data_IF_163551698261
#
_entry.id   IF_163551698261
#
_cell.length_a   1.000
_cell.length_b   1.000
_cell.length_c   1.000
_cell.angle_alpha   90.00
_cell.angle_beta   90.00
_cell.angle_gamma   90.00
#
_symmetry.space_group_name_H-M   'P 1'
#
loop_
_entity.id
_entity.type
_entity.pdbx_description
1 polymer ?
#
# COMPACT_ATOMS: atom_id res chain seq x y z
N UNK A 1 36.02 9.85 -27.27
CA UNK A 1 36.24 9.18 -26.98
C UNK A 1 34.80 8.03 -25.40
N UNK A 2 34.13 7.54 -26.48
CA UNK A 2 32.93 7.22 -25.48
C UNK A 2 33.49 5.88 -25.09
N UNK A 3 33.15 6.02 -23.67
CA UNK A 3 33.10 4.44 -22.83
C UNK A 3 31.84 3.79 -22.84
N UNK A 4 32.25 2.50 -23.01
CA UNK A 4 30.84 1.30 -23.11
C UNK A 4 30.28 0.88 -22.27
N UNK A 5 29.45 1.26 -21.49
CA UNK A 5 28.41 0.65 -20.87
C UNK A 5 29.00 -1.23 -20.85
N UNK A 6 29.12 -1.64 -19.57
CA UNK A 6 29.46 -2.86 -19.45
C UNK A 6 28.11 -3.28 -18.98
N UNK A 7 27.20 -4.66 -20.07
CA UNK A 7 26.59 -4.95 -19.15
C UNK A 7 26.89 -6.06 -18.19
N UNK A 8 26.83 -6.38 -17.05
CA UNK A 8 27.18 -7.40 -16.43
C UNK A 8 25.64 -8.14 -16.12
N UNK A 9 25.91 -9.41 -16.49
CA UNK A 9 24.87 -10.48 -16.50
C UNK A 9 25.10 -11.07 -15.46
N UNK A 10 24.33 -10.58 -14.35
CA UNK A 10 24.28 -11.61 -12.51
C UNK A 10 23.05 -12.65 -13.00
N UNK A 11 23.57 -13.65 -12.35
CA UNK A 11 22.15 -14.76 -12.53
C UNK A 11 21.67 -14.73 -10.94
N UNK A 12 20.42 -14.51 -11.11
CA UNK A 12 20.04 -14.64 -10.01
C UNK A 12 19.50 -16.14 -9.66
N UNK A 13 19.36 -16.89 -8.16
CA UNK A 13 19.19 -17.94 -7.92
C UNK A 13 18.26 -19.00 -8.44
N UNK A 14 17.15 -18.78 -9.40
CA UNK A 14 16.48 -18.84 -10.00
C UNK A 14 16.48 -19.16 -11.44
N UNK A 15 18.14 -19.15 -11.60
CA UNK A 15 18.73 -19.35 -13.45
C UNK A 15 18.19 -18.44 -14.66
N UNK A 16 17.57 -17.30 -14.25
CA UNK A 16 16.94 -15.91 -15.33
C UNK A 16 18.31 -15.69 -15.43
N UNK A 17 17.96 -15.13 -17.01
CA UNK A 17 18.77 -14.21 -17.67
C UNK A 17 18.23 -12.58 -16.99
N UNK A 18 19.05 -11.74 -16.46
CA UNK A 18 18.72 -10.20 -15.69
C UNK A 18 18.44 -9.33 -17.24
N UNK A 19 17.22 -8.68 -17.79
CA UNK A 19 17.82 -7.70 -18.87
C UNK A 19 16.85 -6.41 -17.93
N UNK A 20 17.22 -5.61 -18.40
CA UNK A 20 16.51 -4.13 -18.29
C UNK A 20 16.87 -3.76 -16.58
N UNK A 21 17.68 -2.28 -16.91
CA UNK A 21 18.40 -1.89 -15.79
C UNK A 21 17.45 -0.19 -15.24
N UNK A 22 16.28 -0.37 -14.67
CA UNK A 22 16.06 1.44 -13.73
C UNK A 22 16.53 0.52 -12.58
N UNK A 23 16.86 1.71 -11.63
CA UNK A 23 17.40 1.65 -10.25
C UNK A 23 15.98 1.56 -9.45
N UNK A 24 14.94 0.93 -10.04
CA UNK A 24 13.72 0.85 -9.50
C UNK A 24 13.34 -0.37 -9.85
N UNK A 25 13.06 -0.99 -10.45
CA UNK A 25 13.01 -2.04 -11.19
C UNK A 25 13.52 -3.00 -12.12
N UNK A 26 13.65 -4.49 -11.87
CA UNK A 26 14.36 -5.47 -12.45
C UNK A 26 13.30 -6.36 -13.67
N UNK A 27 13.60 -6.45 -14.42
CA UNK A 27 13.44 -7.51 -15.28
C UNK A 27 13.85 -9.14 -15.73
N UNK A 28 13.57 -9.91 -15.18
CA UNK A 28 13.66 -10.90 -14.96
C UNK A 28 13.02 -11.81 -16.06
N UNK A 29 13.17 -13.23 -16.96
CA UNK A 29 13.10 -14.12 -17.30
C UNK A 29 13.03 -14.87 -16.57
N UNK A 30 11.68 -15.90 -16.69
CA UNK A 30 11.48 -17.04 -16.17
C UNK A 30 10.68 -18.18 -16.53
N UNK A 31 11.63 -19.59 -17.18
CA UNK A 31 10.74 -20.38 -17.74
C UNK A 31 10.15 -21.14 -16.45
N UNK A 32 8.95 -21.06 -16.97
CA UNK A 32 7.49 -22.24 -16.51
C UNK A 32 7.20 -23.33 -17.18
N UNK A 33 7.26 -24.50 -16.37
CA UNK A 33 7.20 -25.75 -17.10
C UNK A 33 6.29 -26.00 -18.34
N UNK A 34 4.72 -25.24 -18.42
CA UNK A 34 4.22 -25.61 -19.22
C UNK A 34 3.47 -24.49 -20.01
N UNK A 35 3.45 -23.28 -19.24
CA UNK A 35 3.15 -21.50 -20.02
C UNK A 35 4.61 -21.31 -20.53
N UNK A 36 5.67 -21.77 -20.54
CA UNK A 36 6.66 -21.16 -21.23
C UNK A 36 7.38 -19.98 -20.76
N UNK A 37 7.72 -19.00 -21.45
CA UNK A 37 8.66 -17.68 -21.00
C UNK A 37 7.55 -16.64 -19.79
N UNK A 38 7.48 -16.39 -18.93
CA UNK A 38 7.49 -15.23 -18.08
C UNK A 38 8.29 -14.20 -17.65
N UNK A 39 7.83 -12.96 -17.65
CA UNK A 39 8.41 -11.82 -17.52
C UNK A 39 7.94 -11.44 -15.93
N UNK A 40 8.88 -11.18 -15.34
CA UNK A 40 8.84 -10.95 -13.87
C UNK A 40 9.48 -9.94 -13.56
N UNK A 41 8.49 -8.72 -13.14
CA UNK A 41 9.27 -7.77 -12.45
C UNK A 41 9.32 -7.48 -11.13
N UNK A 42 10.45 -6.75 -10.69
CA UNK A 42 10.95 -6.76 -9.57
C UNK A 42 10.93 -5.51 -8.76
N UNK A 43 10.43 -5.07 -8.11
CA UNK A 43 10.44 -3.69 -7.73
C UNK A 43 11.28 -3.64 -6.71
N UNK A 44 12.32 -2.51 -6.52
CA UNK A 44 13.70 -2.39 -5.43
C UNK A 44 13.51 -0.83 -5.19
N UNK A 45 13.65 -0.40 -4.27
CA UNK A 45 14.13 0.88 -3.09
C UNK A 45 15.70 0.86 -3.20
N UNK A 46 16.45 0.19 -3.91
CA UNK A 46 17.95 0.26 -3.80
C UNK A 46 18.51 -0.61 -2.35
N UNK A 47 19.52 -0.64 -2.18
CA UNK A 47 19.82 -1.46 -0.92
C UNK A 47 18.91 -1.18 0.34
N UNK A 48 18.76 -2.40 0.60
CA UNK A 48 17.76 -2.21 2.06
C UNK A 48 16.82 -1.67 2.10
N UNK A 49 15.80 -0.86 1.35
CA UNK A 49 14.97 -0.09 1.30
C UNK A 49 13.91 -0.83 0.96
N UNK A 50 12.17 -0.10 1.07
CA UNK A 50 11.68 -0.66 0.83
C UNK A 50 11.34 0.27 -1.01
N UNK A 51 10.57 -0.31 -2.09
CA UNK A 51 9.88 0.43 -3.37
C UNK A 51 9.35 1.73 -2.67
N UNK A 52 9.20 2.75 -3.30
CA UNK A 52 8.23 3.79 -3.51
C UNK A 52 7.97 4.81 -4.73
N UNK A 53 6.74 4.68 -4.92
CA UNK A 53 6.92 6.02 -5.98
C UNK A 53 6.98 7.22 -6.30
N UNK A 54 8.00 7.14 -6.67
CA UNK A 54 7.99 8.75 -7.27
C UNK A 54 7.76 8.87 -8.88
N UNK A 55 7.77 10.00 -9.27
CA UNK A 55 7.00 10.26 -10.51
C UNK A 55 9.07 9.41 -11.67
N UNK A 56 9.92 9.18 -10.75
CA UNK A 56 10.96 8.89 -11.57
C UNK A 56 10.61 7.42 -11.80
N UNK A 57 10.16 6.47 -10.72
CA UNK A 57 9.93 5.15 -10.56
C UNK A 57 9.05 4.79 -11.21
N UNK A 58 7.77 5.79 -11.33
CA UNK A 58 6.55 5.35 -12.35
C UNK A 58 7.36 5.70 -13.65
N UNK A 59 8.51 6.39 -14.08
CA UNK A 59 8.59 6.49 -15.78
C UNK A 59 9.58 5.75 -16.02
N UNK A 60 10.37 4.82 -14.64
CA UNK A 60 11.34 3.71 -14.51
C UNK A 60 10.27 2.22 -15.08
N UNK A 61 9.41 2.42 -14.53
CA UNK A 61 8.42 1.19 -14.72
C UNK A 61 7.72 1.33 -16.02
N UNK A 62 7.44 2.16 -16.63
CA UNK A 62 6.65 2.58 -18.07
C UNK A 62 7.60 2.05 -18.56
N UNK A 63 8.67 2.35 -18.56
CA UNK A 63 10.01 2.01 -19.63
C UNK A 63 9.63 0.38 -19.65
N UNK A 64 9.50 -0.49 -18.54
CA UNK A 64 9.69 -1.76 -18.32
C UNK A 64 8.26 -2.66 -18.92
N UNK A 65 7.93 -1.89 -18.73
CA UNK A 65 6.12 -2.43 -19.12
C UNK A 65 5.65 -2.12 -20.90
N UNK A 66 6.53 -1.23 -21.38
CA UNK A 66 6.44 -0.80 -22.32
C UNK A 66 7.49 -2.22 -23.60
N UNK A 67 8.86 -2.51 -22.64
CA UNK A 67 9.23 -3.21 -23.47
C UNK A 67 8.80 -4.72 -23.12
N UNK A 68 8.00 -5.16 -22.06
CA UNK A 68 7.44 -6.25 -22.10
C UNK A 68 5.97 -6.17 -22.47
N UNK A 69 5.28 -5.71 -23.10
CA UNK A 69 4.28 -5.05 -24.11
C UNK A 69 4.45 -5.72 -25.31
N UNK A 70 5.50 -4.86 -25.50
CA UNK A 70 6.14 -5.52 -27.15
C UNK A 70 6.56 -7.10 -27.20
N UNK A 71 6.81 -7.56 -26.23
CA UNK A 71 7.17 -9.05 -26.43
C UNK A 71 6.15 -9.96 -26.14
N UNK A 72 5.03 -9.74 -25.41
CA UNK A 72 3.65 -9.85 -25.17
C UNK A 72 3.08 -9.87 -26.83
N UNK A 73 2.96 -9.18 -27.39
CA UNK A 73 2.33 -8.93 -28.50
C UNK A 73 3.31 -9.65 -30.00
N UNK A 74 4.24 -10.05 -29.78
CA UNK A 74 5.32 -11.18 -30.50
C UNK A 74 5.11 -11.96 -30.06
N UNK A 75 4.18 -12.68 -29.10
CA UNK A 75 4.06 -13.87 -28.48
C UNK A 75 5.05 -14.90 -27.87
N UNK A 76 6.50 -13.66 -27.74
CA UNK A 76 7.54 -14.42 -26.98
C UNK A 76 7.25 -14.25 -24.87
N UNK A 77 6.14 -14.17 -24.74
CA UNK A 77 5.84 -14.12 -23.34
C UNK A 77 4.43 -14.56 -22.99
N UNK A 78 4.40 -15.70 -22.12
CA UNK A 78 3.10 -16.22 -22.19
C UNK A 78 2.43 -15.20 -20.71
N UNK A 79 3.05 -14.33 -20.06
CA UNK A 79 2.31 -14.36 -18.66
C UNK A 79 3.47 -13.37 -17.93
N UNK A 80 3.24 -11.99 -17.28
CA UNK A 80 3.67 -10.94 -16.65
C UNK A 80 3.44 -10.76 -14.66
N UNK A 81 4.36 -11.12 -14.53
CA UNK A 81 4.25 -11.21 -12.95
C UNK A 81 5.26 -9.40 -12.59
N UNK A 82 4.42 -8.98 -11.25
CA UNK A 82 4.99 -8.05 -10.68
C UNK A 82 5.43 -8.65 -8.94
N UNK A 83 6.73 -8.39 -8.59
CA UNK A 83 6.65 -8.36 -7.06
C UNK A 83 7.91 -7.70 -6.55
N UNK A 84 7.72 -7.79 -5.24
CA UNK A 84 8.68 -6.67 -4.22
C UNK A 84 10.14 -7.53 -3.74
N UNK A 85 10.99 -7.11 -3.23
CA UNK A 85 11.84 -7.43 -2.53
C UNK A 85 12.20 -7.58 -0.84
N UNK A 86 12.97 -8.55 -0.15
CA UNK A 86 12.73 -8.73 0.80
C UNK A 86 11.21 -9.05 1.50
N UNK A 87 11.09 -8.07 2.42
CA UNK A 87 9.51 -8.33 3.61
C UNK A 87 8.57 -7.00 2.55
N UNK A 88 9.16 -6.44 1.36
CA UNK A 88 8.43 -5.16 1.13
C UNK A 88 8.00 -5.80 -0.60
N UNK A 89 6.33 -5.71 -0.66
CA UNK A 89 5.99 -5.56 -1.77
C UNK A 89 6.63 -3.96 -2.28
N UNK A 90 5.67 -3.08 -2.06
CA UNK A 90 6.03 -1.38 -2.14
C UNK A 90 5.25 -0.57 -1.43
N UNK A 91 6.21 0.36 -0.65
CA UNK A 91 5.60 1.18 0.35
C UNK A 91 4.65 2.03 0.16
N UNK A 92 4.00 2.39 -1.08
CA UNK A 92 3.16 3.13 -1.35
C UNK A 92 4.22 4.72 -2.31
N UNK A 93 3.41 5.63 -2.57
CA UNK A 93 3.84 6.76 -2.85
C UNK A 93 5.01 7.28 -2.08
N UNK A 94 5.57 8.31 -2.49
CA UNK A 94 6.99 8.56 -1.92
C UNK A 94 6.25 10.13 -1.72
N UNK A 95 5.89 10.21 0.15
CA UNK A 95 4.93 11.48 0.28
C UNK A 95 5.43 12.88 0.45
N UNK A 96 7.64 12.66 0.14
CA UNK A 96 7.65 13.89 0.54
C UNK A 96 7.64 14.13 -0.87
N UNK A 97 7.95 13.82 -2.04
CA UNK A 97 7.85 14.07 -3.24
C UNK A 97 6.91 14.88 -3.60
N UNK A 98 5.23 14.56 -3.27
CA UNK A 98 4.00 15.04 -3.23
C UNK A 98 3.83 16.17 -2.45
N UNK A 99 4.54 16.14 -1.52
CA UNK A 99 4.32 17.68 0.01
C UNK A 99 5.04 19.06 -0.67
N UNK A 100 6.20 18.56 -1.43
CA UNK A 100 6.71 19.35 -2.16
C UNK A 100 5.97 20.05 -3.77
N UNK A 101 5.09 19.17 -4.13
CA UNK A 101 4.42 20.25 -5.16
C UNK A 101 3.36 21.30 -4.94
N UNK A 102 3.45 22.00 -5.69
CA UNK A 102 3.05 23.35 -5.46
C UNK A 102 1.98 24.53 -6.33
N UNK A 103 1.64 23.53 -7.56
CA UNK A 103 0.54 23.89 -7.98
C UNK A 103 -0.25 22.42 -8.85
N UNK A 104 -1.54 22.97 -8.65
CA UNK A 104 -2.47 21.90 -9.42
C UNK A 104 -2.23 21.17 -10.86
N UNK A 105 -1.56 21.45 -11.50
CA UNK A 105 -1.26 20.67 -12.96
C UNK A 105 -0.20 19.68 -12.39
N UNK A 106 1.13 19.95 -11.74
CA UNK A 106 1.88 19.41 -11.37
C UNK A 106 1.36 17.51 -10.19
N UNK A 107 0.74 18.32 -9.61
CA UNK A 107 -0.56 17.27 -9.00
C UNK A 107 -0.90 16.23 -9.28
N UNK A 108 -1.73 17.19 -10.98
CA UNK A 108 -2.99 15.96 -11.47
C UNK A 108 -1.88 14.92 -12.38
N UNK A 109 -0.35 15.64 -12.59
CA UNK A 109 0.21 15.01 -13.77
C UNK A 109 0.71 13.93 -13.11
N UNK A 110 1.25 14.21 -11.78
CA UNK A 110 2.04 12.79 -10.73
C UNK A 110 0.34 11.63 -10.86
N UNK A 111 -0.74 12.09 -10.70
CA UNK A 111 -1.78 11.31 -10.43
C UNK A 111 -2.06 10.80 -11.72
N UNK A 112 -2.07 11.26 -13.07
CA UNK A 112 -2.37 10.74 -14.02
C UNK A 112 -1.19 9.63 -14.60
N UNK A 113 -0.49 9.82 -13.76
CA UNK A 113 1.17 9.39 -14.35
C UNK A 113 0.75 7.51 -13.74
N UNK A 114 0.56 7.93 -12.48
CA UNK A 114 0.14 6.44 -12.13
C UNK A 114 -0.66 5.52 -12.67
N UNK A 115 -1.66 6.38 -13.11
CA UNK A 115 -3.02 5.62 -13.86
C UNK A 115 -2.75 4.90 -15.10
N UNK A 116 -1.70 5.77 -16.06
CA UNK A 116 -1.47 5.25 -17.09
C UNK A 116 -0.06 4.06 -16.92
N UNK A 117 0.40 4.22 -15.76
CA UNK A 117 1.64 3.10 -15.43
C UNK A 117 0.84 1.92 -15.34
N UNK A 118 0.09 1.99 -13.94
CA UNK A 118 -0.53 0.53 -13.70
C UNK A 118 -1.52 0.39 -14.48
N UNK A 119 -2.15 1.39 -15.43
CA UNK A 119 -3.28 0.68 -16.78
C UNK A 119 -2.44 0.41 -17.89
N UNK A 120 -1.30 0.14 -17.85
CA UNK A 120 -0.69 -0.16 -18.85
C UNK A 120 -0.41 -1.57 -18.43
N UNK A 121 -0.21 -2.66 -17.32
CA UNK A 121 -0.10 -3.53 -16.85
C UNK A 121 -1.15 -4.16 -16.81
N UNK A 122 -2.32 -3.63 -16.72
CA UNK A 122 -3.80 -4.07 -16.29
C UNK A 122 -4.00 -4.61 -18.02
N UNK A 123 -3.79 -3.68 -19.14
CA UNK A 123 -3.98 -3.88 -20.78
C UNK A 123 -3.26 -4.73 -21.41
N UNK A 124 -2.16 -5.79 -20.68
CA UNK A 124 -1.52 -6.73 -21.42
C UNK A 124 -2.40 -8.02 -21.80
N UNK A 125 -1.87 -8.55 -23.06
CA UNK A 125 -3.12 -9.52 -23.36
C UNK A 125 -2.87 -10.11 -23.29
N UNK A 126 -2.34 -10.49 -21.85
CA UNK A 126 -2.07 -12.04 -21.35
C UNK A 126 -1.84 -11.86 -19.69
N UNK A 127 -2.26 -12.95 -19.08
CA UNK A 127 -2.75 -12.89 -17.76
C UNK A 127 -1.37 -12.50 -17.01
N UNK A 128 -1.95 -11.51 -16.42
CA UNK A 128 -1.22 -10.48 -15.32
C UNK A 128 -0.88 -10.68 -13.57
N UNK A 129 -0.13 -11.18 -12.89
CA UNK A 129 -0.07 -11.29 -11.66
C UNK A 129 0.51 -10.28 -10.56
N UNK A 130 0.28 -9.93 -9.44
CA UNK A 130 1.01 -9.95 -8.37
C UNK A 130 1.30 -10.76 -7.87
N UNK A 131 2.40 -10.52 -7.18
CA UNK A 131 2.98 -11.68 -6.11
C UNK A 131 3.26 -10.86 -4.98
N UNK A 132 2.36 -10.68 -3.93
CA UNK A 132 2.13 -9.63 -2.75
C UNK A 132 3.34 -10.49 -1.52
N UNK A 133 4.63 -10.23 -1.78
CA UNK A 133 5.77 -10.88 -1.16
C UNK A 133 5.76 -10.29 0.28
N UNK A 134 5.01 -9.46 0.54
CA UNK A 134 5.35 -8.50 2.04
C UNK A 134 4.32 -7.09 1.94
N UNK A 135 4.72 -6.14 2.64
CA UNK A 135 4.33 -4.74 2.80
C UNK A 135 3.46 -4.29 1.35
N UNK A 136 2.29 -3.85 1.21
CA UNK A 136 1.79 -3.18 0.20
C UNK A 136 0.80 -2.07 0.34
N UNK A 137 1.45 -0.96 0.70
CA UNK A 137 0.49 0.07 1.38
C UNK A 137 0.28 1.00 -0.05
N UNK A 138 -0.67 1.73 0.13
CA UNK A 138 -1.19 2.68 -0.64
C UNK A 138 -1.00 2.32 -2.21
N UNK A 139 -0.37 3.17 -2.78
CA UNK A 139 -0.10 2.52 -4.58
C UNK A 139 0.78 1.74 -4.50
N UNK A 140 1.29 1.06 -3.73
CA UNK A 140 1.78 -0.28 -3.48
C UNK A 140 0.71 -1.54 -3.97
N UNK A 141 -0.37 -1.11 -2.97
CA UNK A 141 -1.37 -2.14 -3.25
C UNK A 141 -2.19 -1.52 -4.29
N UNK A 142 -2.38 -0.48 -5.00
CA UNK A 142 -2.92 0.20 -6.44
C UNK A 142 -2.60 -1.08 -7.41
N UNK A 143 -0.89 -0.85 -7.68
CA UNK A 143 -0.58 -1.87 -8.49
C UNK A 143 -0.45 -3.07 -8.65
N UNK A 144 -0.83 -3.94 -7.16
CA UNK A 144 -1.07 -4.99 -6.89
C UNK A 144 -2.65 -5.26 -7.66
N UNK A 145 -3.68 -4.08 -7.59
CA UNK A 145 -5.12 -4.48 -7.73
C UNK A 145 -4.86 -4.37 -9.35
N UNK A 146 -4.10 -3.59 -9.90
CA UNK A 146 -3.90 -3.21 -11.25
C UNK A 146 -3.47 -4.43 -12.05
N UNK A 147 -2.98 -5.76 -11.72
CA UNK A 147 -2.85 -7.00 -12.26
C UNK A 147 -4.48 -7.61 -12.10
N UNK A 148 -3.91 -8.90 -12.70
CA UNK A 148 -5.77 -9.64 -13.08
C UNK A 148 -6.04 -10.30 -12.06
N UNK A 149 -4.43 -11.31 -11.17
CA UNK A 149 -4.27 -12.40 -10.23
C UNK A 149 -3.05 -11.78 -9.44
N UNK A 150 -3.78 -11.92 -8.20
CA UNK A 150 -2.77 -11.68 -6.91
C UNK A 150 -2.35 -13.16 -6.05
N UNK A 151 -1.19 -13.11 -5.54
CA UNK A 151 -0.94 -14.07 -4.74
C UNK A 151 -0.63 -13.34 -2.81
N UNK A 152 -1.06 -13.72 -1.95
CA UNK A 152 0.07 -12.92 -0.91
C UNK A 152 0.55 -13.84 0.79
N UNK A 153 1.52 -13.44 0.61
CA UNK A 153 2.25 -14.38 1.74
C UNK A 153 1.40 -14.22 2.66
N UNK A 154 1.32 -15.40 3.36
CA UNK A 154 1.12 -15.15 4.85
C UNK A 154 1.91 -14.56 6.00
N UNK A 155 2.98 -13.95 5.64
CA UNK A 155 4.14 -13.36 6.23
C UNK A 155 3.86 -12.00 6.32
N UNK A 156 3.10 -11.56 5.23
CA UNK A 156 2.92 -10.16 4.76
C UNK A 156 1.59 -9.00 5.96
N UNK A 157 2.42 -8.45 6.57
CA UNK A 157 2.07 -7.79 8.05
C UNK A 157 1.51 -6.10 7.72
N UNK A 158 1.49 -5.85 6.57
CA UNK A 158 0.71 -4.06 6.03
C UNK A 158 0.43 -4.94 4.65
N UNK A 159 -0.58 -4.57 4.88
CA UNK A 159 -1.50 -4.56 3.17
C UNK A 159 -2.96 -3.61 3.28
N UNK A 160 -2.67 -2.77 2.74
CA UNK A 160 -3.83 -0.86 3.32
C UNK A 160 -3.80 -0.15 2.23
N UNK A 161 -4.76 0.35 2.20
CA UNK A 161 -4.87 2.15 1.53
C UNK A 161 -5.06 3.18 2.89
N UNK A 162 -4.33 3.19 3.37
CA UNK A 162 -4.06 4.39 4.24
C UNK A 162 -4.28 5.68 4.06
N UNK A 163 -4.43 6.34 2.90
CA UNK A 163 -4.28 7.48 2.26
C UNK A 163 -5.36 8.76 2.87
N UNK A 164 -6.45 8.27 3.68
CA UNK A 164 -7.14 9.22 4.05
C UNK A 164 -6.87 9.15 5.48
N UNK A 165 -5.89 8.72 5.89
CA UNK A 165 -4.88 8.97 6.96
C UNK A 165 -4.14 10.30 7.35
N UNK A 166 -3.26 10.33 5.98
CA UNK A 166 -2.57 11.26 5.38
C UNK A 166 -3.16 12.57 4.76
N UNK A 167 -4.65 12.72 4.78
CA UNK A 167 -5.28 13.49 4.34
C UNK A 167 -5.23 13.40 2.67
N UNK A 168 -5.05 12.48 2.28
CA UNK A 168 -5.22 11.96 0.71
C UNK A 168 -6.32 10.86 0.39
N UNK A 169 -6.50 10.39 -0.82
CA UNK A 169 -7.13 9.16 -1.24
C UNK A 169 -6.32 8.70 -2.22
N UNK A 170 -6.21 7.16 -2.19
CA UNK A 170 -6.20 6.22 -3.44
C UNK A 170 -6.10 6.89 -4.55
N UNK A 171 -5.48 7.57 -5.35
CA UNK A 171 -5.47 8.14 -6.41
C UNK A 171 -5.16 7.65 -7.78
N UNK A 172 -4.40 6.12 -7.83
CA UNK A 172 -4.07 5.49 -9.08
C UNK A 172 -4.53 4.55 -9.41
N UNK A 173 -6.01 4.68 -8.90
CA UNK A 173 -7.09 3.39 -9.54
C UNK A 173 -7.48 2.24 -8.11
N UNK A 174 -7.14 2.77 -6.95
CA UNK A 174 -7.76 2.08 -6.00
C UNK A 174 -8.90 2.32 -5.54
N UNK A 175 -9.67 3.28 -5.34
CA UNK A 175 -11.08 3.26 -5.35
C UNK A 175 -12.34 3.01 -6.48
N UNK A 176 -11.37 3.00 -7.81
CA UNK A 176 -12.52 2.30 -8.75
C UNK A 176 -12.16 0.82 -8.76
N UNK A 177 -10.73 0.17 -8.26
CA UNK A 177 -10.59 -1.14 -8.37
C UNK A 177 -11.15 -2.03 -7.35
N UNK A 178 -10.82 -1.14 -6.27
CA UNK A 178 -11.17 -2.62 -4.89
C UNK A 178 -12.49 -2.49 -4.84
N UNK A 179 -13.27 -1.71 -4.50
CA UNK A 179 -14.74 -1.93 -4.96
C UNK A 179 -15.38 -3.32 -5.18
N UNK A 180 -14.79 -2.97 -6.81
CA UNK A 180 -15.11 -4.10 -7.57
C UNK A 180 -14.43 -5.46 -7.84
N UNK A 181 -13.18 -5.51 -6.70
CA UNK A 181 -12.82 -6.75 -6.37
C UNK A 181 -13.33 -7.42 -5.10
N UNK A 182 -13.91 -6.64 -3.96
CA UNK A 182 -14.20 -7.30 -2.56
C UNK A 182 -15.27 -6.48 -1.72
N UNK A 183 -15.90 -6.17 -2.74
CA UNK A 183 -17.41 -5.61 -2.64
C UNK A 183 -17.43 -3.71 -1.61
N UNK A 184 -18.28 -3.03 -2.13
CA UNK A 184 -18.69 -1.88 -1.22
C UNK A 184 -18.00 -1.79 -0.02
N UNK A 185 -18.71 -2.87 1.02
CA UNK A 185 -18.50 -2.14 2.28
C UNK A 185 -17.18 -2.76 2.72
N UNK A 186 -16.55 -3.87 2.51
CA UNK A 186 -15.50 -4.11 2.67
C UNK A 186 -14.39 -3.12 2.09
N UNK A 187 -14.09 -2.52 0.68
CA UNK A 187 -13.69 -1.07 0.50
C UNK A 187 -13.88 -0.24 1.57
N UNK A 188 -15.31 0.12 1.54
CA UNK A 188 -15.21 0.95 2.73
C UNK A 188 -14.56 0.84 3.85
N UNK A 189 -14.10 -0.21 4.58
CA UNK A 189 -13.72 -0.75 5.64
C UNK A 189 -12.29 -0.91 5.43
N UNK A 190 -11.69 -1.15 4.23
CA UNK A 190 -10.12 -1.01 4.01
C UNK A 190 -9.48 0.27 4.19
N UNK A 191 -10.50 1.15 2.90
CA UNK A 191 -10.03 2.65 2.72
C UNK A 191 -10.95 3.60 3.13
N UNK A 192 -11.40 3.29 4.52
CA UNK A 192 -12.29 4.33 5.70
C UNK A 192 -12.00 4.39 6.91
N UNK A 193 -12.68 2.91 7.33
CA UNK A 193 -12.53 2.58 9.00
C UNK A 193 -11.33 2.04 8.94
N UNK A 194 -10.33 1.52 8.83
CA UNK A 194 -9.52 0.61 9.21
C UNK A 194 -8.28 1.86 9.06
N UNK A 195 -8.22 3.06 8.32
CA UNK A 195 -7.55 4.37 8.61
C UNK A 195 -7.61 5.01 9.56
N UNK A 196 -8.90 5.56 9.65
CA UNK A 196 -9.43 6.30 10.66
C UNK A 196 -9.45 5.65 12.14
N UNK A 197 -9.52 4.29 12.14
CA UNK A 197 -8.85 3.39 13.29
C UNK A 197 -7.50 3.33 13.97
N UNK A 198 -6.99 4.30 14.06
CA UNK A 198 -5.39 4.50 13.84
C UNK A 198 -4.17 3.82 12.86
N UNK A 199 -4.82 4.00 11.77
CA UNK A 199 -4.28 3.14 10.44
C UNK A 199 -3.70 1.47 10.77
N UNK A 200 -4.87 1.27 11.15
CA UNK A 200 -5.04 -0.29 11.11
C UNK A 200 -4.72 -0.93 9.74
N UNK A 201 -4.07 -1.84 9.84
CA UNK A 201 -3.35 -2.59 8.18
C UNK A 201 -4.05 -4.20 8.66
N UNK A 202 -4.02 -5.12 7.36
CA UNK A 202 -4.41 -5.96 7.71
C UNK A 202 -3.19 -6.76 7.24
N UNK A 203 -2.73 -8.00 7.49
CA UNK A 203 -1.94 -8.93 7.63
C UNK A 203 -2.66 -9.65 5.97
N UNK A 204 -1.48 -11.07 5.49
CA UNK A 204 -2.23 -11.84 4.56
C UNK A 204 -3.06 -12.25 4.32
N UNK A 205 -3.11 -13.06 5.48
CA UNK A 205 -4.19 -14.37 6.07
C UNK A 205 -5.71 -13.29 5.77
N UNK A 206 -5.63 -11.97 6.61
CA UNK A 206 -6.72 -11.24 6.49
C UNK A 206 -6.78 -10.73 4.88
N UNK A 207 -5.87 -10.12 4.19
CA UNK A 207 -6.39 -9.72 3.12
C UNK A 207 -7.02 -10.90 1.79
N UNK A 208 -6.02 -12.07 1.99
CA UNK A 208 -6.95 -13.47 1.31
C UNK A 208 -8.29 -13.68 1.55
N UNK A 209 -8.65 -13.11 3.25
CA UNK A 209 -9.87 -13.38 3.38
C UNK A 209 -10.63 -12.88 2.98
N UNK A 210 -10.24 -11.76 2.91
CA UNK A 210 -11.32 -10.74 2.33
C UNK A 210 -11.49 -10.68 0.63
N UNK A 211 -10.74 -11.45 0.18
CA UNK A 211 -10.85 -11.51 -1.76
C UNK A 211 -9.95 -10.48 -2.00
N UNK A 212 -8.93 -10.51 -1.34
CA UNK A 212 -7.98 -9.11 -2.43
C UNK A 212 -6.57 -9.92 -2.93
N UNK A 213 -6.37 -10.85 -2.52
CA UNK A 213 -5.55 -12.08 -2.99
C UNK A 213 -6.73 -13.40 -3.61
N UNK A 214 -6.24 -13.87 -4.52
CA UNK A 214 -6.80 -14.89 -5.08
C UNK A 214 -6.50 -15.98 -4.48
N UNK A 215 -4.87 -16.32 -4.04
CA UNK A 215 -4.33 -17.04 -3.34
C UNK A 215 -3.46 -16.75 -2.12
N UNK A 216 -3.19 -17.64 -1.19
CA UNK A 216 -2.07 -17.33 -0.03
C UNK A 216 -1.31 -18.29 0.03
N UNK A 217 0.36 -17.97 0.11
CA UNK A 217 1.47 -19.09 0.55
C UNK A 217 1.97 -18.67 1.62
N UNK A 218 2.64 -19.68 2.68
CA UNK A 218 3.57 -19.62 3.40
C UNK A 218 4.70 -19.23 2.76
N UNK A 219 5.78 -18.39 3.62
CA UNK A 219 6.87 -17.75 3.62
C UNK A 219 7.91 -19.15 4.14
N UNK A 220 9.25 -19.35 3.40
CA UNK A 220 10.02 -19.04 2.17
C UNK A 220 9.55 -19.22 0.96
N UNK A 221 9.26 -20.09 0.59
CA UNK A 221 8.70 -20.43 -0.86
C UNK A 221 7.76 -20.27 -1.19
N UNK A 222 7.36 -18.60 -0.87
CA UNK A 222 6.33 -17.79 -1.36
C UNK A 222 6.13 -17.95 -3.14
N UNK A 223 7.11 -17.10 -3.32
CA UNK A 223 7.99 -17.09 -4.84
C UNK A 223 7.50 -17.84 -5.80
N UNK A 224 8.33 -19.01 -5.64
CA UNK A 224 8.11 -20.62 -6.10
C UNK A 224 6.45 -20.77 -6.30
N UNK A 225 6.35 -20.93 -4.87
CA UNK A 225 4.64 -21.23 -5.34
C UNK A 225 3.77 -20.44 -5.95
N UNK A 226 3.92 -19.25 -5.99
CA UNK A 226 3.04 -18.03 -7.00
C UNK A 226 3.25 -17.81 -8.31
N UNK A 227 4.68 -18.68 -9.00
CA UNK A 227 4.84 -18.95 -9.89
C UNK A 227 4.42 -20.14 -10.49
N UNK A 228 4.95 -21.74 -9.80
CA UNK A 228 3.73 -22.69 -9.94
C UNK A 228 2.47 -22.47 -10.38
N UNK A 229 1.98 -21.62 -9.14
CA UNK A 229 0.13 -21.27 -9.33
C UNK A 229 0.05 -20.78 -10.60
N UNK A 230 1.12 -19.62 -11.13
CA UNK A 230 0.76 -18.79 -12.60
C UNK A 230 0.89 -19.47 -13.35
N UNK A 231 1.97 -20.51 -13.52
CA UNK A 231 2.10 -21.33 -14.51
C UNK A 231 0.56 -22.45 -14.98
N UNK A 232 0.47 -22.75 -13.75
CA UNK A 232 -1.59 -23.39 -13.48
C UNK A 232 -2.74 -22.47 -14.09
N UNK A 233 -2.77 -21.19 -13.75
CA UNK A 233 -3.68 -20.09 -14.38
C UNK A 233 -2.91 -19.68 -15.57
N UNK A 234 -1.84 -19.65 -16.69
CA UNK A 234 -1.97 -19.35 -17.77
C UNK A 234 -2.26 -20.70 -18.11
N UNK A 235 -2.23 -22.04 -18.46
CA UNK A 235 -2.54 -22.84 -18.99
C UNK A 235 -3.94 -23.56 -18.76
N UNK A 236 -4.63 -23.15 -17.42
CA UNK A 236 -6.08 -23.83 -16.96
C UNK A 236 -7.25 -22.69 -17.50
N UNK A 237 -7.63 -22.49 -19.05
CA UNK A 237 -8.48 -21.92 -19.47
C UNK A 237 -9.81 -21.89 -18.18
N UNK A 238 -10.12 -22.75 -17.88
CA UNK A 238 -11.82 -22.93 -16.85
C UNK A 238 -11.19 -22.44 -15.79
N UNK A 239 -10.07 -22.50 -15.49
CA UNK A 239 -9.81 -22.16 -13.67
C UNK A 239 -9.68 -20.46 -13.55
N UNK A 240 -9.13 -20.01 -14.97
CA UNK A 240 -9.61 -18.38 -15.33
C UNK A 240 -10.65 -17.83 -15.04
N UNK A 241 -11.55 -18.44 -15.53
CA UNK A 241 -13.30 -18.43 -16.15
C UNK A 241 -13.87 -18.60 -14.58
N UNK A 242 -13.64 -19.57 -13.81
CA UNK A 242 -13.85 -19.44 -12.53
C UNK A 242 -13.67 -18.27 -11.78
N UNK A 243 -12.38 -18.19 -11.89
CA UNK A 243 -11.92 -16.66 -11.31
C UNK A 243 -12.32 -15.64 -11.45
N UNK A 244 -12.79 -15.51 -13.05
CA UNK A 244 -13.27 -13.92 -13.41
C UNK A 244 -15.04 -13.80 -12.89
N UNK A 245 -15.69 -15.25 -13.33
CA UNK A 245 -16.86 -15.27 -12.64
C UNK A 245 -17.11 -14.69 -11.47
N UNK A 246 -16.18 -15.47 -10.90
CA UNK A 246 -16.47 -14.85 -9.00
C UNK A 246 -16.04 -13.75 -8.87
N UNK A 247 -14.93 -12.77 -9.80
CA UNK A 247 -15.04 -11.50 -9.53
C UNK A 247 -16.14 -10.58 -10.40
N UNK A 248 -16.74 -10.92 -11.46
CA UNK A 248 -17.95 -10.10 -11.95
C UNK A 248 -19.26 -9.95 -11.00
N UNK A 249 -19.76 -11.25 -10.31
CA UNK A 249 -20.32 -11.45 -9.62
C UNK A 249 -19.79 -10.16 -8.08
N UNK A 250 -18.78 -10.02 -7.59
CA UNK A 250 -18.33 -9.15 -6.84
C UNK A 250 -18.71 -7.70 -7.34
N UNK A 251 -18.30 -7.15 -8.67
CA UNK A 251 -18.17 -6.00 -9.34
C UNK A 251 -19.72 -5.64 -9.92
N UNK A 252 -20.82 -6.66 -9.59
CA UNK A 252 -22.00 -6.44 -9.84
C UNK A 252 -23.28 -6.11 -8.95
N UNK A 253 -22.29 -5.74 -7.42
CA UNK A 253 -22.95 -5.54 -6.35
C UNK A 253 -24.63 -4.57 -6.53
N UNK A 254 -25.04 -4.79 -6.42
CA UNK A 254 -26.39 -3.98 -6.25
C UNK A 254 -26.21 -2.42 -5.83
N UNK A 255 -26.76 -1.37 -5.81
CA UNK A 255 -27.33 0.06 -5.72
C UNK A 255 -26.76 0.52 -4.59
N UNK A 256 -28.30 -0.70 -3.95
CA UNK A 256 -28.46 -0.91 -2.34
C UNK A 256 -27.63 -1.29 -1.64
N UNK A 257 -26.38 -2.18 -1.87
CA UNK A 257 -25.23 -2.65 -1.15
C UNK A 257 -24.31 -1.28 -1.38
N UNK A 258 -24.30 -0.48 -2.76
CA UNK A 258 -23.26 0.54 -2.39
C UNK A 258 -23.78 1.67 -1.73
N UNK A 259 -25.12 2.44 -1.69
CA UNK A 259 -25.81 3.48 -1.09
C UNK A 259 -25.83 2.65 0.84
N UNK A 260 -25.96 1.48 0.71
CA UNK A 260 -25.48 1.11 2.66
C UNK A 260 -24.02 0.95 2.74
N UNK A 261 -22.86 0.93 2.47
CA UNK A 261 -21.95 0.80 2.46
C UNK A 261 -21.38 1.98 2.45
N UNK A 262 -21.29 3.57 1.50
CA UNK A 262 -21.42 4.68 1.29
C UNK A 262 -22.16 5.27 2.74
N UNK A 263 -23.28 4.95 3.33
CA UNK A 263 -23.75 5.56 4.32
C UNK A 263 -23.06 5.25 5.26
N UNK A 264 -22.84 3.75 5.83
CA UNK A 264 -21.96 3.62 6.86
C UNK A 264 -20.63 4.49 6.81
N UNK A 265 -19.83 4.34 6.00
CA UNK A 265 -18.67 5.05 5.91
C UNK A 265 -19.18 6.63 6.06
N UNK A 266 -19.97 7.00 5.87
CA UNK A 266 -20.05 8.64 6.29
C UNK A 266 -20.27 8.64 7.88
N UNK A 267 -20.96 7.85 8.25
CA UNK A 267 -21.14 7.18 9.86
C UNK A 267 -19.89 7.39 10.62
N UNK A 268 -19.31 6.66 10.26
CA UNK A 268 -17.76 6.60 10.51
C UNK A 268 -17.09 7.69 10.44
N UNK A 269 -16.86 8.23 9.39
CA UNK A 269 -15.93 9.78 9.12
C UNK A 269 -16.54 10.52 9.94
N UNK A 270 -18.08 11.05 10.35
CA UNK A 270 -18.54 11.88 11.44
C UNK A 270 -17.88 11.29 12.65
N UNK A 271 -18.28 10.54 13.06
CA UNK A 271 -18.03 10.02 14.56
C UNK A 271 -16.57 10.24 14.64
N UNK A 272 -15.42 9.96 13.68
CA UNK A 272 -13.98 10.00 13.92
C UNK A 272 -13.33 11.28 13.72
N UNK A 273 -14.18 11.97 12.42
CA UNK A 273 -13.38 13.45 12.61
C UNK A 273 -14.03 14.79 12.76
N UNK A 274 -15.61 14.15 12.55
CA UNK A 274 -16.22 15.60 13.43
C UNK A 274 -16.97 16.60 11.79
N UNK A 275 -16.41 15.84 10.76
CA UNK A 275 -16.29 16.22 9.52
C UNK A 275 -15.15 17.12 8.87
N UNK A 276 -14.23 17.13 9.82
CA UNK A 276 -13.04 18.52 9.69
C UNK A 276 -12.11 17.74 8.71
N UNK A 277 -12.03 16.42 8.92
CA UNK A 277 -11.00 15.83 7.64
C UNK A 277 -11.67 15.66 6.35
N UNK A 278 -11.22 16.72 5.01
CA UNK A 278 -11.82 16.79 4.35
C UNK A 278 -11.97 15.03 3.32
N UNK A 279 -10.53 14.58 3.30
CA UNK A 279 -9.72 13.55 2.21
C UNK A 279 -10.88 11.92 2.32
N UNK A 280 -11.17 11.72 3.50
CA UNK A 280 -12.33 10.48 3.71
C UNK A 280 -13.93 10.67 3.31
N UNK A 281 -14.26 12.78 3.28
CA UNK A 281 -15.57 12.93 2.60
C UNK A 281 -15.52 12.82 1.21
N UNK A 282 -14.78 12.79 0.66
CA UNK A 282 -14.03 13.75 -0.70
C UNK A 282 -14.10 11.74 -1.48
N UNK A 283 -13.36 10.80 -0.74
CA UNK A 283 -13.47 9.34 -0.75
C UNK A 283 -15.01 8.94 -1.23
N UNK A 284 -16.04 9.05 -0.23
CA UNK A 284 -16.96 8.55 0.20
C UNK A 284 -17.48 9.19 -1.14
N UNK A 285 -17.45 10.51 -1.61
CA UNK A 285 -18.27 10.98 -2.51
C UNK A 285 -17.63 10.50 -4.23
N UNK A 286 -16.95 10.49 -4.24
CA UNK A 286 -16.02 9.70 -5.29
C UNK A 286 -16.61 8.02 -5.72
N UNK A 287 -16.81 6.88 -4.79
CA UNK A 287 -17.25 5.96 -4.34
C UNK A 287 -18.86 6.31 -4.62
N UNK A 288 -19.58 7.19 -4.33
CA UNK A 288 -21.17 7.52 -4.86
C UNK A 288 -21.01 7.23 -6.23
N UNK A 289 -20.16 8.69 -7.06
CA UNK A 289 -20.14 8.81 -8.14
C UNK A 289 -19.78 7.99 -9.13
N UNK A 290 -18.68 7.36 -8.41
CA UNK A 290 -17.83 6.26 -9.28
C UNK A 290 -18.30 4.55 -9.45
N UNK A 291 -19.50 4.50 -8.86
CA UNK A 291 -20.36 2.99 -9.20
C UNK A 291 -20.99 2.62 -10.60
N UNK A 292 -21.38 3.82 -10.91
CA UNK A 292 -21.84 4.13 -12.08
C UNK A 292 -21.42 4.32 -13.60
N UNK A 293 -19.64 4.58 -13.56
CA UNK A 293 -19.04 5.18 -14.23
C UNK A 293 -17.97 3.52 -14.63
N UNK A 294 -17.31 3.75 -15.54
CA UNK A 294 -16.11 3.41 -16.43
C UNK A 294 -14.87 3.40 -15.66
N UNK A 295 -14.25 2.66 -15.97
CA UNK A 295 -12.96 3.12 -15.19
C UNK A 295 -11.78 4.31 -16.24
N UNK A 296 -12.05 4.98 -17.11
CA UNK A 296 -11.76 6.22 -17.37
C UNK A 296 -12.41 7.06 -16.55
N UNK A 297 -13.58 7.33 -17.07
CA UNK A 297 -14.13 8.08 -16.07
C UNK A 297 -13.74 8.68 -14.62
N UNK A 298 -14.13 7.20 -14.11
CA UNK A 298 -13.52 7.33 -12.41
C UNK A 298 -11.75 7.52 -12.32
N UNK A 299 -10.78 7.68 -13.40
CA UNK A 299 -9.35 8.21 -13.61
C UNK A 299 -9.69 9.02 -13.18
N UNK A 300 -10.37 9.99 -13.90
CA UNK A 300 -10.37 11.45 -14.03
C UNK A 300 -11.02 12.10 -12.92
N UNK A 301 -12.28 11.26 -12.27
CA UNK A 301 -12.16 11.95 -10.83
C UNK A 301 -11.01 11.58 -9.65
N UNK A 302 -10.32 10.45 -9.87
CA UNK A 302 -9.58 10.30 -8.79
C UNK A 302 -8.32 11.44 -9.15
N UNK A 303 -7.92 11.38 -10.35
CA UNK A 303 -6.54 12.44 -10.63
C UNK A 303 -7.26 14.41 -9.93
N UNK A 304 -8.39 14.65 -10.11
CA UNK A 304 -8.76 15.67 -9.62
C UNK A 304 -8.39 15.92 -7.84
N UNK A 305 -9.23 15.19 -7.49
CA UNK A 305 -9.56 14.80 -6.06
C UNK A 305 -8.35 14.72 -5.31
N UNK A 306 -7.09 13.56 -5.84
CA UNK A 306 -5.43 13.66 -5.31
C UNK A 306 -5.11 15.00 -5.73
N UNK A 307 -4.78 15.30 -6.85
CA UNK A 307 -4.43 17.04 -7.00
C UNK A 307 -4.90 17.80 -6.31
N UNK A 308 -5.95 18.08 -5.87
CA UNK A 308 -7.14 19.16 -5.12
C UNK A 308 -6.24 18.57 -3.79
N UNK A 309 -6.29 17.05 -3.22
CA UNK A 309 -5.92 16.67 -1.56
C UNK A 309 -4.61 16.81 -1.79
N UNK A 310 -3.42 16.90 -2.71
CA UNK A 310 -2.14 17.15 -2.00
C UNK A 310 -1.54 18.39 -1.72
N UNK A 311 -2.24 19.23 -2.54
CA UNK A 311 -1.73 21.36 -2.30
C UNK A 311 -3.00 21.44 -1.06
N UNK A 312 -3.89 20.82 -0.46
CA UNK A 312 -4.48 20.90 0.63
C UNK A 312 -3.84 20.83 1.94
N UNK A 313 -4.20 22.18 3.24
CA UNK A 313 -3.27 22.37 4.84
C UNK A 313 -3.56 20.59 4.59
N UNK A 314 -4.40 19.90 4.93
CA UNK A 314 -4.28 19.07 6.06
C UNK A 314 -3.42 17.86 5.33
N UNK A 315 -3.14 17.81 4.20
CA UNK A 315 -2.10 16.83 3.71
C UNK A 315 -0.93 17.37 4.25
N UNK A 316 -0.86 18.49 3.91
CA UNK A 316 0.75 19.35 4.20
C UNK A 316 0.80 18.78 6.02
N UNK A 317 -0.13 19.38 6.83
CA UNK A 317 -0.19 19.04 8.58
C UNK A 317 0.42 17.63 8.53
N UNK A 318 -0.49 17.09 7.97
CA UNK A 318 -0.66 15.25 8.42
C UNK A 318 0.45 14.81 7.77
N UNK A 319 1.64 15.38 6.72
CA UNK A 319 2.40 15.01 6.77
C UNK A 319 3.75 15.25 7.70
N UNK A 320 3.76 16.44 7.83
CA UNK A 320 4.74 17.12 8.68
C UNK A 320 4.18 16.35 10.38
N UNK A 321 3.19 15.67 10.67
CA UNK A 321 3.22 15.23 11.86
C UNK A 321 3.50 14.10 11.99
N UNK A 322 3.16 13.14 11.23
CA UNK A 322 3.86 11.93 10.67
C UNK A 322 5.40 11.87 10.33
N UNK A 323 6.12 12.41 9.42
CA UNK A 323 7.79 12.58 9.31
C UNK A 323 8.49 13.67 10.35
N UNK A 324 7.55 14.41 10.39
CA UNK A 324 8.74 15.10 11.31
C UNK A 324 8.61 14.74 13.21
N UNK A 325 7.39 14.87 13.40
CA UNK A 325 6.96 14.50 14.70
C UNK A 325 7.03 12.84 14.74
N UNK A 326 6.18 12.26 14.26
CA UNK A 326 6.15 10.55 14.94
C UNK A 326 7.34 9.67 14.61
N UNK A 327 8.05 10.23 13.40
CA UNK A 327 9.69 9.46 12.95
C UNK A 327 10.38 9.54 13.91
N UNK A 328 10.79 11.40 14.15
CA UNK A 328 11.74 11.67 14.71
C UNK A 328 11.82 11.44 16.20
N UNK A 329 10.42 11.34 16.99
CA UNK A 329 10.35 10.95 18.66
C UNK A 329 11.28 9.53 18.63
N UNK A 330 10.69 8.59 17.20
CA UNK A 330 11.34 7.48 17.40
C UNK A 330 13.13 7.28 16.94
N UNK A 331 13.31 7.91 16.85
CA UNK A 331 15.13 8.33 16.69
C UNK A 331 15.40 9.07 17.94
N UNK A 332 16.96 8.96 18.54
CA UNK A 332 17.44 10.06 19.40
C UNK A 332 17.85 11.23 18.81
N UNK A 333 16.90 12.64 18.62
CA UNK A 333 17.20 13.43 18.09
C UNK A 333 18.66 14.07 18.25
N UNK A 334 19.44 14.49 16.94
CA UNK A 334 20.38 15.20 16.92
C UNK A 334 20.80 16.43 18.33
N UNK A 335 21.13 15.98 18.66
CA UNK A 335 21.92 16.84 19.52
C UNK A 335 21.48 16.08 20.94
N UNK A 336 21.07 15.15 21.42
CA UNK A 336 20.44 14.48 22.15
C UNK A 336 21.78 13.93 23.45
N UNK A 337 21.98 14.14 24.36
CA UNK A 337 22.96 13.84 25.77
C UNK A 337 22.75 12.54 25.19
N UNK A 338 24.44 12.24 25.65
CA UNK A 338 24.66 10.86 25.71
C UNK A 338 23.84 9.80 26.76
N UNK A 339 23.06 8.82 26.57
CA UNK A 339 22.33 7.96 27.30
C UNK A 339 23.42 7.57 28.22
N UNK A 340 24.79 7.19 28.21
CA UNK A 340 25.36 6.82 29.34
C UNK A 340 25.17 7.81 30.30
N UNK A 341 25.15 9.14 30.35
CA UNK A 341 24.81 10.29 30.68
C UNK A 341 23.22 10.95 31.80
N UNK A 342 22.77 9.67 31.03
CA UNK A 342 21.45 9.51 31.95
C UNK A 342 21.40 9.39 33.75
N UNK A 343 21.05 9.57 34.13
CA UNK A 343 21.38 9.32 36.18
C UNK A 343 20.29 8.10 36.51
N UNK A 344 20.24 7.13 37.09
CA UNK A 344 19.19 5.78 37.41
C UNK A 344 18.30 6.79 38.15
N UNK A 345 17.06 6.64 37.80
CA UNK A 345 15.91 6.81 38.29
C UNK A 345 15.88 5.58 39.48
N UNK A 346 15.57 6.53 40.57
CA UNK A 346 15.70 5.47 42.16
C UNK A 346 14.52 5.45 42.67
N UNK A 347 13.69 6.47 42.12
CA UNK A 347 12.48 6.76 42.97
C UNK A 347 11.56 7.34 41.74
N UNK A 348 10.17 7.51 41.54
CA UNK A 348 9.70 8.34 40.62
C UNK A 348 8.10 8.54 41.68
N UNK A 349 8.27 10.16 41.60
CA UNK A 349 6.76 11.15 42.04
C UNK A 349 6.04 11.28 41.11
N UNK A 350 5.00 10.98 41.75
CA UNK A 350 3.39 11.03 40.31
C UNK A 350 2.56 12.21 41.50
N UNK A 351 2.07 13.25 40.42
CA UNK A 351 1.43 14.34 41.35
C UNK A 351 0.22 14.04 40.69
N UNK A 352 -0.99 14.12 41.45
CA UNK A 352 -2.51 13.64 41.32
C UNK A 352 -2.54 12.21 41.47
N UNK A 353 -3.80 11.45 41.98
CA UNK A 353 -4.44 10.06 42.48
C UNK A 353 -5.35 9.89 41.24
N UNK A 354 -5.86 10.53 40.40
CA UNK A 354 -6.62 10.35 39.73
C UNK A 354 -6.32 9.01 38.32
N UNK A 355 -8.01 8.40 37.96
CA UNK A 355 -7.65 7.11 37.22
C UNK A 355 -6.20 7.12 36.36
N UNK A 356 -5.55 8.27 35.50
CA UNK A 356 -4.36 8.25 35.02
C UNK A 356 -3.29 8.65 35.03
N UNK A 357 -3.11 9.18 36.36
CA UNK A 357 -1.66 8.93 37.32
C UNK A 357 -1.95 7.55 38.19
N UNK A 358 -2.83 7.09 38.65
CA UNK A 358 -2.85 5.43 38.93
C UNK A 358 -2.29 4.23 37.60
N UNK A 359 -2.64 4.79 36.67
CA UNK A 359 -2.08 4.03 35.39
C UNK A 359 -0.61 4.17 35.22
N UNK A 360 -0.22 5.64 35.25
CA UNK A 360 1.08 6.34 35.13
C UNK A 360 2.05 5.49 36.77
N UNK A 361 1.70 5.50 37.35
CA UNK A 361 2.26 4.71 38.53
C UNK A 361 2.38 3.41 38.57
N UNK A 362 1.27 2.84 38.46
CA UNK A 362 1.45 1.05 37.57
C UNK A 362 2.84 0.93 37.07
N UNK A 363 2.41 1.42 35.65
CA UNK A 363 3.58 1.59 34.77
C UNK A 363 4.71 1.94 35.23
N UNK A 364 5.27 2.86 35.79
CA UNK A 364 6.85 3.41 36.08
C UNK A 364 7.00 1.99 37.43
N UNK A 365 6.63 1.62 38.36
CA UNK A 365 6.52 0.39 38.94
C UNK A 365 6.81 -0.59 38.20
N UNK A 366 6.34 -0.79 37.08
CA UNK A 366 6.52 -2.53 36.14
C UNK A 366 7.84 -2.88 35.61
N UNK A 367 7.77 -0.65 34.98
CA UNK A 367 9.10 -0.42 34.11
C UNK A 367 10.58 -0.64 34.68
N UNK A 368 10.19 0.52 36.01
CA UNK A 368 11.69 0.56 36.18
C UNK A 368 12.08 -0.25 37.80
N UNK A 369 10.92 -0.58 38.11
CA UNK A 369 11.01 -1.60 39.35
C UNK A 369 11.64 -0.57 40.25
N UNK A 370 11.40 0.54 40.92
CA UNK A 370 11.75 1.66 41.60
C UNK A 370 10.04 2.01 42.32
N UNK A 371 10.61 2.18 44.09
CA UNK A 371 9.50 2.75 44.80
C UNK A 371 8.75 4.25 43.91
N UNK A 372 7.28 4.20 43.69
CA UNK A 372 6.19 5.09 43.09
C UNK A 372 5.79 6.11 44.28
N UNK A 373 5.80 6.92 44.58
CA UNK A 373 5.05 7.77 45.46
C UNK A 373 4.31 8.51 44.76
N UNK A 374 2.78 9.25 45.28
CA UNK A 374 1.90 9.66 44.48
C UNK A 374 1.04 10.62 45.56
N UNK A 375 0.92 11.39 45.06
CA UNK A 375 0.67 12.61 46.09
C UNK A 375 -0.79 13.75 45.53
N UNK A 376 -1.76 14.39 45.96
CA UNK A 376 -3.13 14.93 45.54
C UNK A 376 -3.14 16.27 46.15
N UNK A 377 -3.56 16.96 45.67
CA UNK A 377 -4.26 18.30 46.27
C UNK A 377 -5.27 17.87 47.53
N UNK A 378 -6.18 16.96 46.95
CA UNK A 378 -7.37 16.26 47.78
C UNK A 378 -6.95 14.97 48.65
N UNK A 379 -6.73 15.48 49.96
CA UNK A 379 -6.83 14.84 50.89
C UNK A 379 -7.86 13.59 51.35
N UNK A 380 -8.86 13.31 50.29
CA UNK A 380 -9.66 12.21 50.28
C UNK A 380 -9.00 11.07 50.22
N UNK A 381 -10.44 9.73 50.66
CA UNK A 381 -9.59 8.43 51.03
C UNK A 381 -8.52 7.77 49.75
N UNK A 382 -7.52 7.69 49.84
CA UNK A 382 -6.83 6.89 48.85
C UNK A 382 -7.49 5.61 48.30
N UNK A 383 -8.11 4.96 47.32
CA UNK A 383 -8.60 3.57 47.58
C UNK A 383 -7.48 2.96 46.50
#
# INVERSE_FOLDING_TARGET
>A
MTNPTRTSTQTDPGGGAVRGLSSYAQLTEVQLPAAGTFALITLTGGEGKPATFSSESLLGLQEILVEVAARVNSGQVAGVGITGQNRFFVAGADIKALKDLKDLGSARAVARLGHQVFGALEAMNVPTFAFINGAAIGGGLEVALAARYRTVSTDANAISLPEVYLGLLPGWGGVYRLPRLIGPANAVKVMIENPLANNKVLDGRSAYELGIADTAFDSPDFLSQSLAWADRIITDAARREELDQRRAAIADSSREEWDAAIAAGRVIVESKTSNAAPAPARLLDLLELGRSLDQAQSADLEVNALGELILSPQFKDSVYAFLELLQRRAKNPSGAPDPALARPVNKVGVVGAGLMAGQLALLFARQLHVPVVMTDIDQGPRG
#
